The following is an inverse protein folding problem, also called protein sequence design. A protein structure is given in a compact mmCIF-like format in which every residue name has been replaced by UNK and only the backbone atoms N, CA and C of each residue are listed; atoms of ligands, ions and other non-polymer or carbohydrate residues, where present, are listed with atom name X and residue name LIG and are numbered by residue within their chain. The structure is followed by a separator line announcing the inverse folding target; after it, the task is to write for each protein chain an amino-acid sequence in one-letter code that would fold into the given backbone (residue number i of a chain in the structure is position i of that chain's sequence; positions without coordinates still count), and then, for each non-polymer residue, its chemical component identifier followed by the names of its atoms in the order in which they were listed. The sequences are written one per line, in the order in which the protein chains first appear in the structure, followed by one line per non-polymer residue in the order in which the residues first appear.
data_IF_038153984833
#
_entry.id   IF_038153984833
#
_cell.length_a   1.000
_cell.length_b   1.000
_cell.length_c   1.000
_cell.angle_alpha   90.00
_cell.angle_beta   90.00
_cell.angle_gamma   90.00
#
_symmetry.space_group_name_H-M   'P 1'
#
loop_
_entity.id
_entity.type
_entity.pdbx_description
1 polymer ?
#
# COMPACT_ATOMS: atom_id res chain seq x y z
N UNK A 1 10.98 -8.55 11.36
CA UNK A 1 10.35 -9.29 10.26
C UNK A 1 10.60 -10.71 10.28
N UNK A 2 11.92 -11.30 10.71
CA UNK A 2 12.39 -12.38 10.34
C UNK A 2 11.77 -13.61 11.47
N UNK A 3 11.56 -12.92 12.88
CA UNK A 3 11.05 -13.86 13.81
C UNK A 3 9.30 -13.61 13.60
N UNK A 4 9.10 -12.60 12.74
CA UNK A 4 7.47 -13.24 12.37
C UNK A 4 6.95 -13.71 11.18
N UNK A 5 8.03 -14.16 10.11
CA UNK A 5 8.15 -14.91 9.21
C UNK A 5 8.32 -16.28 9.74
N UNK A 6 9.04 -16.62 10.39
CA UNK A 6 9.42 -17.86 11.13
C UNK A 6 8.00 -18.25 11.98
N UNK A 7 7.64 -17.49 12.48
CA UNK A 7 6.10 -17.61 13.58
C UNK A 7 4.97 -18.34 12.48
N UNK A 8 5.04 -17.00 11.88
CA UNK A 8 3.62 -16.66 11.01
C UNK A 8 3.78 -17.31 9.24
N UNK A 9 4.68 -17.42 9.04
CA UNK A 9 5.13 -17.91 7.40
C UNK A 9 5.18 -16.75 6.51
N UNK A 10 4.21 -15.89 6.99
CA UNK A 10 4.63 -14.72 5.53
C UNK A 10 4.60 -12.96 7.18
N UNK A 11 5.23 -12.14 6.66
CA UNK A 11 4.56 -11.19 7.19
C UNK A 11 4.20 -9.70 5.60
N UNK A 12 3.49 -8.73 6.07
CA UNK A 12 3.01 -7.96 5.39
C UNK A 12 3.79 -6.56 6.19
N UNK A 13 4.58 -5.90 4.90
CA UNK A 13 5.44 -4.86 5.60
C UNK A 13 4.45 -3.96 4.31
N UNK A 14 4.23 -2.78 5.52
CA UNK A 14 3.57 -1.40 5.18
C UNK A 14 5.02 -0.10 5.08
N UNK A 15 5.07 0.34 3.77
CA UNK A 15 5.64 1.61 4.19
C UNK A 15 4.72 2.82 4.00
N UNK A 16 5.11 4.02 4.48
CA UNK A 16 4.06 4.93 4.36
C UNK A 16 4.73 6.29 4.38
N UNK A 17 4.48 6.70 3.61
CA UNK A 17 5.02 8.25 2.52
C UNK A 17 4.14 9.00 2.06
N UNK A 18 4.55 9.85 2.05
CA UNK A 18 3.93 11.39 1.32
C UNK A 18 4.65 11.85 0.03
N UNK A 19 3.91 12.55 -1.18
CA UNK A 19 4.16 13.14 -2.25
C UNK A 19 3.47 14.50 -2.71
N UNK A 20 4.17 15.27 -3.31
CA UNK A 20 3.59 16.40 -3.41
C UNK A 20 3.06 16.06 -4.32
N UNK A 21 1.67 17.10 -4.28
CA UNK A 21 0.77 16.90 -5.23
C UNK A 21 1.10 17.54 -6.98
N UNK A 22 2.32 18.61 -7.00
CA UNK A 22 2.09 19.18 -8.08
C UNK A 22 4.12 18.69 -8.28
N UNK A 23 4.50 18.07 -9.43
CA UNK A 23 5.86 17.77 -9.23
C UNK A 23 6.21 18.45 -10.78
N UNK A 24 7.14 19.62 -11.02
CA UNK A 24 7.82 20.24 -11.91
C UNK A 24 6.58 20.80 -12.42
N UNK A 25 5.86 21.46 -11.96
CA UNK A 25 4.38 21.64 -12.55
C UNK A 25 3.20 21.37 -12.96
N UNK A 26 3.58 19.92 -13.11
CA UNK A 26 2.47 19.05 -13.25
C UNK A 26 1.99 18.56 -12.22
N UNK A 27 0.66 18.57 -12.34
CA UNK A 27 -0.25 17.81 -11.38
C UNK A 27 -0.45 16.63 -11.33
N UNK A 28 -0.20 16.18 -10.66
CA UNK A 28 -0.29 14.31 -10.25
C UNK A 28 -2.09 14.13 -9.60
N UNK A 29 -2.53 13.38 -10.71
CA UNK A 29 -4.08 12.85 -10.64
C UNK A 29 -4.30 11.84 -9.75
N UNK A 30 -3.69 11.54 -8.76
CA UNK A 30 -3.75 10.82 -7.53
C UNK A 30 -3.67 11.25 -6.08
N UNK A 31 -4.48 10.81 -5.53
CA UNK A 31 -4.53 11.43 -4.13
C UNK A 31 -4.07 10.32 -3.02
N UNK A 32 -4.55 8.84 -3.27
CA UNK A 32 -3.80 7.98 -2.64
C UNK A 32 -3.17 6.76 -3.60
N UNK A 33 -1.70 6.76 -3.61
CA UNK A 33 -0.87 5.06 -4.07
C UNK A 33 -0.54 4.17 -3.44
N UNK A 34 -1.50 3.03 -3.86
CA UNK A 34 -1.26 1.87 -3.23
C UNK A 34 0.10 1.28 -4.24
N UNK A 35 1.42 1.08 -3.67
CA UNK A 35 2.57 0.58 -4.58
C UNK A 35 2.97 -0.68 -4.29
N UNK A 36 2.68 -1.65 -4.92
CA UNK A 36 3.45 -3.28 -5.02
C UNK A 36 4.49 -3.60 -5.91
N UNK A 37 4.84 -4.46 -5.79
CA UNK A 37 5.81 -5.48 -7.25
C UNK A 37 4.22 -5.83 -7.87
N UNK A 38 3.91 -6.18 -9.00
CA UNK A 38 3.37 -6.51 -10.30
C UNK A 38 3.25 -8.11 -10.10
N UNK A 39 4.78 -8.18 -10.28
CA UNK A 39 5.41 -9.90 -10.77
C UNK A 39 5.25 -10.61 -9.13
N UNK A 40 4.65 -10.06 -8.10
CA UNK A 40 4.55 -10.63 -7.07
C UNK A 40 3.15 -10.59 -6.33
N UNK A 41 2.46 -11.84 -6.51
CA UNK A 41 1.03 -12.06 -6.80
C UNK A 41 0.27 -12.02 -5.30
N UNK A 42 1.04 -12.19 -4.40
CA UNK A 42 0.08 -11.95 -2.92
C UNK A 42 0.27 -10.35 -2.97
N UNK A 43 1.59 -9.59 -3.09
CA UNK A 43 1.22 -8.28 -3.08
C UNK A 43 0.49 -7.92 -4.16
N UNK A 44 0.48 -7.93 -5.15
CA UNK A 44 -0.81 -7.64 -6.15
C UNK A 44 -2.20 -8.20 -5.76
N UNK A 45 -2.26 -8.81 -5.33
CA UNK A 45 -4.01 -9.84 -4.81
C UNK A 45 -4.02 -8.79 -3.69
N UNK A 46 -3.60 -8.44 -2.99
CA UNK A 46 -3.84 -7.31 -2.08
C UNK A 46 -3.78 -5.95 -1.91
N UNK A 47 -2.73 -5.44 -2.96
CA UNK A 47 -3.30 -4.24 -3.09
C UNK A 47 -4.07 -3.85 -4.34
N UNK A 48 -4.67 -5.14 -4.95
CA UNK A 48 -5.76 -4.79 -5.46
C UNK A 48 -7.20 -4.75 -5.10
N UNK A 49 -7.35 -5.52 -4.23
CA UNK A 49 -8.16 -5.53 -3.39
C UNK A 49 -8.39 -4.50 -2.57
N UNK A 50 -7.75 -4.02 -1.97
CA UNK A 50 -7.24 -3.08 -0.81
C UNK A 50 -7.08 -1.54 -1.25
N UNK A 51 -7.25 -1.31 -3.21
CA UNK A 51 -7.33 -0.24 -4.26
C UNK A 51 -8.84 -0.34 -3.99
N UNK A 52 -9.79 -1.16 -4.58
CA UNK A 52 -11.02 -1.02 -4.62
C UNK A 52 -11.65 -0.73 -3.30
N UNK A 53 -11.56 -1.32 -2.26
CA UNK A 53 -11.89 -0.88 -0.89
C UNK A 53 -12.09 0.44 -0.43
N UNK A 54 -10.80 1.04 -0.77
CA UNK A 54 -10.37 2.64 -0.08
C UNK A 54 -11.35 3.14 -1.47
N UNK A 55 -11.39 3.02 -2.93
CA UNK A 55 -12.24 3.76 -3.57
C UNK A 55 -13.49 3.81 -3.42
N UNK A 56 -14.39 2.44 -2.79
CA UNK A 56 -15.25 2.07 -2.11
C UNK A 56 -15.82 3.29 -1.10
N UNK A 57 -15.00 3.22 0.34
CA UNK A 57 -14.94 4.01 1.06
C UNK A 57 -14.40 5.71 1.48
N UNK A 58 -13.62 5.83 -0.06
CA UNK A 58 -13.43 7.21 0.02
C UNK A 58 -13.78 7.67 -1.24
N UNK A 59 -15.14 8.01 -1.67
CA UNK A 59 -15.71 7.94 -3.36
C UNK A 59 -15.14 9.67 -3.84
N UNK A 60 -14.11 10.63 -3.02
CA UNK A 60 -13.86 11.63 -3.13
C UNK A 60 -12.89 11.41 -3.27
N UNK A 61 -11.73 10.78 -3.27
CA UNK A 61 -10.34 10.61 -3.48
C UNK A 61 -9.89 9.63 -4.97
N UNK A 62 -8.53 10.03 -4.95
CA UNK A 62 -8.23 8.86 -6.43
C UNK A 62 -7.31 8.22 -6.00
N UNK A 63 -7.65 6.84 -5.42
CA UNK A 63 -7.43 6.05 -5.22
C UNK A 63 -6.58 5.21 -6.43
N UNK A 64 -4.87 5.34 -6.40
CA UNK A 64 -4.51 4.45 -7.71
C UNK A 64 -3.57 3.21 -7.62
N UNK A 65 -3.07 2.51 -8.31
CA UNK A 65 -2.11 1.34 -8.00
C UNK A 65 -1.00 2.01 -8.69
N UNK A 66 0.13 2.03 -8.13
CA UNK A 66 1.08 2.20 -8.73
C UNK A 66 1.25 3.76 -9.48
N UNK A 67 0.81 4.34 -8.60
CA UNK A 67 1.19 5.96 -8.95
C UNK A 67 1.06 6.58 -7.32
N UNK A 68 2.07 7.98 -7.51
CA UNK A 68 2.45 8.21 -8.60
C UNK A 68 4.27 7.54 -8.60
N UNK A 69 4.47 6.86 -8.11
CA UNK A 69 5.29 6.07 -8.32
C UNK A 69 5.41 4.49 -8.55
N UNK A 70 6.20 3.92 -9.02
CA UNK A 70 5.85 2.12 -10.22
C UNK A 70 5.82 1.08 -8.75
N UNK A 71 6.33 1.63 -6.93
CA UNK A 71 5.87 0.11 -6.22
C UNK A 71 7.09 -0.36 -6.97
N UNK A 72 7.82 -0.83 -8.14
CA UNK A 72 9.03 -1.23 -8.24
C UNK A 72 10.26 -0.24 -8.61
N UNK A 73 10.46 0.88 -8.37
CA UNK A 73 11.32 1.47 -8.16
C UNK A 73 12.36 1.61 -7.18
N UNK A 74 13.58 2.22 -6.92
CA UNK A 74 14.27 1.95 -5.63
C UNK A 74 13.76 2.20 -4.30
N UNK A 75 13.76 1.56 -3.64
CA UNK A 75 13.20 1.77 -2.36
C UNK A 75 13.29 0.31 -1.11
N UNK A 76 12.58 0.65 -0.23
CA UNK A 76 13.21 -0.33 0.66
C UNK A 76 12.40 -1.47 0.67
N UNK A 77 11.10 -1.43 0.32
CA UNK A 77 10.66 -3.12 -0.10
C UNK A 77 10.96 -3.42 -1.21
N UNK A 78 11.41 -2.66 -2.06
CA UNK A 78 12.84 -3.46 -3.32
C UNK A 78 13.62 -3.81 -2.56
N UNK A 79 14.44 -3.37 -1.79
CA UNK A 79 15.35 -4.22 -0.94
C UNK A 79 15.01 -5.02 0.04
N UNK A 80 13.93 -5.22 0.65
CA UNK A 80 13.59 -6.37 0.99
C UNK A 80 13.43 -7.04 0.25
N UNK A 81 12.47 -7.43 -0.80
CA UNK A 81 12.26 -8.15 -2.17
C UNK A 81 13.11 -9.20 -2.48
N UNK A 82 14.89 -8.68 -2.32
CA UNK A 82 15.51 -9.63 -2.47
C UNK A 82 16.32 -10.23 -0.93
N UNK A 83 15.45 -10.06 -0.17
CA UNK A 83 15.74 -10.92 1.13
C UNK A 83 15.39 -12.19 2.29
N UNK A 84 13.93 -11.79 1.02
CA UNK A 84 12.51 -12.69 1.27
C UNK A 84 11.87 -12.97 -0.28
N UNK A 85 11.97 -14.53 0.48
CA UNK A 85 11.05 -15.33 -1.17
C UNK A 85 9.32 -14.07 -1.01
N UNK A 86 8.80 -14.24 -2.21
CA UNK A 86 7.72 -13.65 -2.24
C UNK A 86 6.48 -14.47 -1.81
N UNK A 87 6.31 -15.94 -1.18
CA UNK A 87 5.39 -16.42 -0.29
C UNK A 87 5.55 -15.78 1.25
N UNK A 88 6.79 -15.21 1.69
CA UNK A 88 6.91 -14.95 2.82
C UNK A 88 6.88 -13.53 3.25
N UNK A 89 7.04 -12.92 2.18
CA UNK A 89 7.33 -11.12 2.34
C UNK A 89 6.04 -10.43 1.41
N UNK A 90 5.37 -9.82 1.74
CA UNK A 90 4.56 -8.56 0.95
C UNK A 90 5.33 -7.26 1.33
N UNK A 91 5.71 -6.93 0.61
CA UNK A 91 5.99 -5.07 0.74
C UNK A 91 5.02 -4.24 -0.22
N UNK A 92 3.96 -3.80 0.82
CA UNK A 92 3.25 -2.52 0.00
C UNK A 92 3.50 -1.39 0.07
N UNK A 93 3.57 0.14 -0.62
CA UNK A 93 4.02 1.00 0.35
C UNK A 93 2.80 2.10 0.00
N UNK A 94 2.21 2.83 1.10
CA UNK A 94 1.11 3.67 0.58
C UNK A 94 1.69 5.11 0.96
N UNK A 95 1.47 5.63 -0.62
CA UNK A 95 1.60 6.63 -0.95
C UNK A 95 0.55 8.46 -0.89
N UNK A 96 0.54 8.98 0.02
CA UNK A 96 -0.25 10.07 0.82
C UNK A 96 -0.16 11.43 -0.14
N UNK A 97 -0.92 11.93 -1.20
CA UNK A 97 -0.31 13.42 -1.48
C UNK A 97 -0.75 14.19 -0.41
N UNK A 98 0.35 14.61 -0.11
CA UNK A 98 0.86 15.67 1.25
C UNK A 98 -0.40 16.69 1.44
N UNK A 99 -1.21 17.33 0.39
CA UNK A 99 -1.92 18.47 0.67
C UNK A 99 -3.18 17.95 1.68
N UNK A 100 -3.21 16.78 1.72
CA UNK A 100 -3.99 16.29 2.86
C UNK A 100 -4.28 17.47 4.10
N UNK A 101 -2.61 17.33 4.68
CA UNK A 101 -2.36 18.27 6.20
C UNK A 101 -3.51 19.52 6.21
N UNK A 102 -3.69 20.10 4.48
CA UNK A 102 -4.54 21.02 4.60
C UNK A 102 -5.47 20.69 4.29
N UNK A 103 -6.51 19.93 4.81
CA UNK A 103 -7.58 19.73 4.63
C UNK A 103 -8.43 19.50 6.30
N UNK A 104 -9.88 19.65 6.44
CA UNK A 104 -10.44 20.04 7.65
C UNK A 104 -9.68 18.39 8.47
N UNK A 105 -9.66 19.05 9.74
CA UNK A 105 -9.46 17.93 10.99
C UNK A 105 -9.75 16.88 10.63
N UNK A 106 -11.49 16.85 10.69
CA UNK A 106 -12.39 15.36 10.25
C UNK A 106 -12.36 15.03 9.05
N UNK A 107 -11.83 16.03 8.15
CA UNK A 107 -11.19 14.84 6.47
C UNK A 107 -9.65 13.95 7.18
N UNK A 108 -8.92 14.54 7.58
CA UNK A 108 -7.52 14.12 7.66
C UNK A 108 -8.11 12.84 8.72
N UNK A 109 -8.90 12.95 9.44
CA UNK A 109 -9.57 11.85 10.86
C UNK A 109 -9.92 10.78 10.04
N UNK A 110 -10.87 11.22 8.98
CA UNK A 110 -11.82 10.01 8.03
C UNK A 110 -10.87 9.54 7.31
N UNK A 111 -10.26 9.92 6.46
CA UNK A 111 -8.70 9.23 5.83
C UNK A 111 -8.23 8.30 6.99
N UNK A 112 -7.36 8.53 7.98
CA UNK A 112 -6.79 7.69 8.75
C UNK A 112 -7.37 6.56 9.55
N UNK A 113 -9.25 7.23 9.83
CA UNK A 113 -9.87 5.49 10.37
C UNK A 113 -10.60 4.34 9.36
N UNK A 114 -10.51 5.19 7.68
CA UNK A 114 -10.72 4.48 6.85
C UNK A 114 -9.24 3.34 6.64
N UNK A 115 -8.22 3.74 5.90
CA UNK A 115 -6.86 3.35 5.69
C UNK A 115 -6.99 2.02 7.07
N UNK A 116 -6.74 2.23 8.46
CA UNK A 116 -6.58 1.80 9.08
C UNK A 116 -7.94 0.77 9.88
N UNK A 117 -9.13 0.77 9.37
CA UNK A 117 -10.20 -0.21 8.93
C UNK A 117 -9.87 -1.20 8.42
N UNK A 118 -9.18 -0.65 6.83
CA UNK A 118 -8.74 -1.53 5.66
C UNK A 118 -7.77 -2.38 6.01
N UNK A 119 -6.85 -2.16 7.20
CA UNK A 119 -5.67 -3.26 7.31
C UNK A 119 -6.07 -3.84 8.49
N UNK A 120 -6.75 -3.64 9.50
CA UNK A 120 -7.40 -4.21 10.64
C UNK A 120 -8.50 -5.65 10.33
N UNK A 121 -9.72 -5.05 9.28
CA UNK A 121 -10.70 -5.86 8.95
C UNK A 121 -10.45 -6.03 6.89
N UNK A 122 -9.01 -6.92 6.97
CA UNK A 122 -8.56 -6.98 5.55
C UNK A 122 -9.69 -7.80 4.76
N UNK A 123 -10.22 -7.17 3.39
CA UNK A 123 -11.06 -7.94 2.24
C UNK A 123 -10.19 -8.38 1.48
N UNK A 124 -9.14 -8.60 1.69
CA UNK A 124 -7.77 -9.42 0.87
C UNK A 124 -7.33 -10.74 1.24
N UNK A 125 -6.98 -11.93 0.72
CA UNK A 125 -6.39 -13.34 0.89
C UNK A 125 -4.83 -13.16 0.28
N UNK A 126 -4.38 -13.80 0.78
CA UNK A 126 -2.96 -14.47 0.26
C UNK A 126 -2.83 -15.92 0.39
N UNK A 127 -1.85 -16.11 -0.89
CA UNK A 127 -1.43 -17.84 -0.52
C UNK A 127 -0.94 -17.71 0.09
N UNK A 128 -0.89 -18.60 1.35
CA UNK A 128 0.33 -19.32 2.37
C UNK A 128 1.49 -20.14 1.60
N UNK A 129 2.68 -19.67 2.57
CA UNK A 129 3.31 -21.01 1.94
C UNK A 129 3.23 -22.12 2.68
N UNK A 130 2.34 -22.77 3.34
CA UNK A 130 1.97 -23.74 4.69
C UNK A 130 1.38 -24.81 3.61
N UNK A 131 1.81 -25.66 2.36
CA UNK A 131 0.72 -25.93 1.49
C UNK A 131 2.13 -27.04 1.19
N UNK A 132 2.80 -27.44 1.50
CA UNK A 132 3.73 -28.98 0.88
C UNK A 132 4.25 -29.50 2.49
#
# INVERSE_FOLDING_TARGET
MTAAIAAEGLAVHLSVHTFTPRFRGTRRAVDIGILFDPDRKNEAAIANAWCKDLATRLPRMRIAANQPYLGTDDGLTTWIRTKFAAPEYVGIEIEIANSIAKKSKGSQHKLLTELATTIGNPTWTHDSARGA
#
